data_IF_081640838562
#
_entry.id   IF_081640838562
#
_cell.length_a   1.000
_cell.length_b   1.000
_cell.length_c   1.000
_cell.angle_alpha   90.00
_cell.angle_beta   90.00
_cell.angle_gamma   90.00
#
_symmetry.space_group_name_H-M   'P 1'
#
loop_
_entity.id
_entity.type
_entity.pdbx_description
1 polymer ?
#
# COMPACT_ATOMS: atom_id res chain seq x y z
N UNK A 1 6.11 -3.37 -7.76
CA UNK A 1 5.74 -2.73 -6.83
C UNK A 1 5.13 -1.20 -7.07
N UNK A 2 4.96 -1.71 -8.36
CA UNK A 2 3.65 0.15 -8.45
C UNK A 2 2.61 0.32 -7.43
N UNK A 3 1.74 -0.52 -7.24
CA UNK A 3 0.77 -0.03 -5.87
C UNK A 3 0.90 0.46 -4.88
N UNK A 4 2.10 -0.38 -4.34
CA UNK A 4 2.94 0.02 -3.10
C UNK A 4 3.64 1.55 -3.27
N UNK A 5 3.94 1.95 -4.14
CA UNK A 5 4.74 3.46 -5.07
C UNK A 5 3.60 4.18 -4.95
N UNK A 6 1.99 4.22 -5.38
CA UNK A 6 1.30 4.60 -5.02
C UNK A 6 0.29 4.86 -3.73
N UNK A 7 0.51 4.25 -3.08
CA UNK A 7 -0.11 4.37 -2.11
C UNK A 7 0.64 5.06 -1.25
N UNK A 8 1.61 4.76 -1.37
CA UNK A 8 2.76 5.91 -0.53
C UNK A 8 2.52 7.15 -0.63
N UNK A 9 2.84 7.65 -2.10
CA UNK A 9 2.50 8.72 -2.76
C UNK A 9 1.35 9.50 -2.33
N UNK A 10 -0.32 8.69 -2.13
CA UNK A 10 -0.95 8.98 -1.72
C UNK A 10 -1.05 9.26 -0.58
N UNK A 11 -0.49 8.58 0.65
CA UNK A 11 -0.21 9.36 2.14
C UNK A 11 0.36 10.19 2.46
N UNK A 12 1.60 10.77 1.47
CA UNK A 12 2.16 11.84 1.63
C UNK A 12 1.36 13.03 1.10
N UNK A 13 0.39 12.56 0.04
CA UNK A 13 -0.30 14.13 -0.28
C UNK A 13 -1.57 13.84 0.79
N UNK A 14 -2.22 13.04 1.94
CA UNK A 14 -3.12 13.37 2.69
C UNK A 14 -1.95 13.48 3.67
N UNK A 15 -1.16 14.04 3.92
CA UNK A 15 -0.64 14.15 5.06
C UNK A 15 -0.52 15.85 5.03
N UNK A 16 -0.79 16.37 3.74
CA UNK A 16 -0.45 17.70 3.46
C UNK A 16 -1.93 18.13 3.00
N UNK A 17 -2.92 16.79 2.90
CA UNK A 17 -4.20 17.30 2.48
C UNK A 17 -5.41 16.53 3.32
N UNK A 18 -5.42 16.37 4.51
CA UNK A 18 -6.30 15.52 4.95
C UNK A 18 -7.59 15.25 4.88
N UNK A 19 -8.25 16.65 4.20
CA UNK A 19 -9.57 16.72 3.93
C UNK A 19 -9.77 15.94 2.69
N UNK A 20 -9.00 15.64 1.95
CA UNK A 20 -9.05 15.18 0.33
C UNK A 20 -9.50 13.82 0.35
N UNK A 21 -10.92 13.66 0.43
CA UNK A 21 -12.26 12.26 0.41
C UNK A 21 -11.59 11.67 -0.36
N UNK A 22 -11.36 12.33 -1.86
CA UNK A 22 -11.04 11.20 -3.15
C UNK A 22 -9.98 10.89 -3.37
N UNK A 23 -8.75 11.60 -2.42
CA UNK A 23 -7.75 10.83 -2.46
C UNK A 23 -7.63 9.50 -0.86
N UNK A 24 -8.16 10.21 -0.01
CA UNK A 24 -8.05 9.33 0.84
C UNK A 24 -9.31 7.66 0.54
N UNK A 25 -10.31 7.73 -0.30
CA UNK A 25 -10.96 6.54 -1.16
C UNK A 25 -10.15 5.68 -1.48
N UNK A 26 -9.66 6.52 -2.52
CA UNK A 26 -8.11 6.07 -3.64
C UNK A 26 -7.28 4.80 -3.00
N UNK A 27 -6.72 5.84 -2.15
CA UNK A 27 -5.70 5.05 -0.75
C UNK A 27 -6.35 3.53 -0.61
N UNK A 28 -7.71 3.56 0.01
CA UNK A 28 -7.98 2.33 0.71
C UNK A 28 -8.29 1.77 -0.56
N UNK A 29 -8.94 1.86 -1.46
CA UNK A 29 -8.80 0.86 -2.58
C UNK A 29 -7.61 0.14 -2.96
N UNK A 30 -6.31 0.98 -2.94
CA UNK A 30 -5.27 0.51 -3.55
C UNK A 30 -4.64 -0.62 -2.26
N UNK A 31 -4.96 0.17 -1.33
CA UNK A 31 -4.52 -0.59 0.00
C UNK A 31 -4.82 -1.87 -0.04
N UNK A 32 -6.29 -1.80 -0.56
CA UNK A 32 -6.96 -3.51 -0.46
C UNK A 32 -6.57 -4.05 -1.85
N UNK A 33 -6.24 -3.90 -2.31
CA UNK A 33 -5.33 -4.34 -3.86
C UNK A 33 -4.36 -5.01 -3.68
N UNK A 34 -3.34 -4.36 -2.65
CA UNK A 34 -2.16 -4.60 -1.85
C UNK A 34 -2.34 -5.92 -0.99
N UNK A 35 -3.14 -5.98 -0.15
CA UNK A 35 -3.61 -6.73 0.84
C UNK A 35 -4.00 -7.99 -0.13
N UNK A 36 -4.75 -7.89 -1.13
CA UNK A 36 -5.27 -9.60 -2.12
C UNK A 36 -3.61 -9.84 -2.79
N UNK A 37 -3.04 -8.65 -3.71
CA UNK A 37 -1.88 -9.68 -3.98
C UNK A 37 -0.95 -10.11 -3.01
N UNK A 38 -0.56 -9.28 -1.64
CA UNK A 38 0.40 -9.63 -0.85
C UNK A 38 -0.45 -11.30 -0.29
N UNK A 39 -1.80 -11.55 0.41
CA UNK A 39 -2.37 -12.82 0.01
C UNK A 39 -1.97 -14.03 -0.71
N UNK A 40 -1.93 -13.57 -2.29
CA UNK A 40 -1.86 -14.68 -2.98
C UNK A 40 -0.16 -14.77 -3.37
N UNK A 41 0.59 -14.08 -3.06
CA UNK A 41 2.35 -13.74 -3.15
C UNK A 41 2.20 -15.06 -2.21
N UNK A 42 1.80 -15.18 -1.07
CA UNK A 42 2.32 -15.65 0.13
C UNK A 42 1.77 -17.33 -0.10
N UNK A 43 0.64 -17.18 -0.93
CA UNK A 43 -0.01 -18.66 -1.05
C UNK A 43 0.75 -19.35 -1.89
N UNK A 44 1.50 -18.49 -2.89
CA UNK A 44 2.33 -19.05 -4.47
C UNK A 44 3.83 -19.09 -4.01
N UNK A 45 3.93 -19.02 -2.51
CA UNK A 45 5.32 -18.86 -2.09
C UNK A 45 6.52 -17.84 -2.54
N UNK A 46 5.86 -17.17 -3.52
CA UNK A 46 6.88 -16.00 -3.73
C UNK A 46 7.29 -14.25 -2.81
N UNK A 47 6.42 -14.56 -1.41
CA UNK A 47 7.06 -14.20 -0.19
C UNK A 47 6.79 -14.74 0.75
N UNK A 48 7.22 -14.65 1.86
CA UNK A 48 7.20 -15.13 3.36
C UNK A 48 5.65 -15.22 3.97
N UNK A 49 5.78 -16.45 4.36
CA UNK A 49 4.07 -16.71 5.30
C UNK A 49 3.66 -15.56 6.11
N UNK A 50 4.68 -15.04 6.62
CA UNK A 50 4.41 -14.07 7.92
C UNK A 50 4.55 -12.55 6.86
N UNK A 51 5.02 -12.91 6.15
CA UNK A 51 4.94 -11.24 5.42
C UNK A 51 3.86 -10.47 5.37
N UNK A 52 3.57 -9.01 5.53
CA UNK A 52 2.53 -8.09 5.86
C UNK A 52 3.05 -6.81 5.04
N UNK A 53 1.94 -6.55 4.72
CA UNK A 53 1.97 -5.43 4.15
C UNK A 53 1.94 -4.36 5.35
N UNK A 54 3.08 -3.33 5.34
CA UNK A 54 3.44 -2.20 6.79
C UNK A 54 3.88 -0.65 5.84
N UNK A 55 2.41 0.07 6.12
CA UNK A 55 3.01 1.64 5.36
C UNK A 55 3.46 2.30 5.07
N UNK A 56 4.43 2.01 6.91
CA UNK A 56 5.96 2.45 7.46
C UNK A 56 7.07 2.15 6.68
N UNK A 57 6.98 0.63 6.22
CA UNK A 57 8.12 -0.28 5.68
C UNK A 57 8.21 0.44 3.86
N UNK A 58 6.37 0.56 3.84
CA UNK A 58 6.54 0.71 2.22
C UNK A 58 7.47 2.07 2.10
N UNK A 59 7.35 3.11 2.91
CA UNK A 59 7.52 4.60 2.70
C UNK A 59 8.79 4.07 2.59
N UNK A 60 10.00 3.39 2.91
CA UNK A 60 11.17 2.95 2.89
C UNK A 60 11.56 2.43 1.63
N UNK A 61 10.53 1.52 1.25
CA UNK A 61 11.48 0.37 0.13
C UNK A 61 10.59 1.73 -1.46
N UNK A 62 10.24 2.54 -1.02
CA UNK A 62 9.87 3.42 -2.11
C UNK A 62 10.47 5.06 -2.00
N UNK A 63 11.84 5.18 -2.10
CA UNK A 63 12.32 6.17 -2.02
C UNK A 63 12.23 6.79 -3.29
#
# INVERSE_FOLDING_TARGET
MFLIRRAVNLRKHLEQHPKDKHSRRGLQLIESKIRRLVKYYRRTGKLPAKWRYDPEQAKLLVR
#
